data_IF_182015377443
#
_entry.id   IF_182015377443
#
_cell.length_a   1.000
_cell.length_b   1.000
_cell.length_c   1.000
_cell.angle_alpha   90.00
_cell.angle_beta   90.00
_cell.angle_gamma   90.00
#
_symmetry.space_group_name_H-M   'P 1'
#
loop_
_entity.id
_entity.type
_entity.pdbx_description
1 polymer ?
#
# COMPACT_ATOMS: atom_id res chain seq x y z
N UNK A 1 -8.19 -0.55 -7.21
CA UNK A 1 -7.47 -0.80 -7.65
C UNK A 1 -7.16 -2.17 -8.01
N UNK A 2 -6.33 -3.18 -7.93
CA UNK A 2 -6.32 -4.57 -7.86
C UNK A 2 -6.21 -4.66 -6.30
N UNK A 3 -6.50 -5.72 -5.74
CA UNK A 3 -6.14 -6.04 -3.85
C UNK A 3 -5.55 -7.45 -4.84
N UNK A 4 -4.83 -7.76 -3.36
CA UNK A 4 -3.86 -8.52 -2.97
C UNK A 4 -4.66 -9.93 -2.38
N UNK A 5 -4.70 -11.01 -2.24
CA UNK A 5 -4.73 -11.77 -1.38
C UNK A 5 -5.29 -11.11 -0.16
N UNK A 6 -5.93 -11.46 1.14
CA UNK A 6 -6.37 -11.03 2.46
C UNK A 6 -4.90 -11.81 3.30
N UNK A 7 -4.45 -10.73 4.00
CA UNK A 7 -3.20 -11.70 5.48
C UNK A 7 -3.61 -11.07 6.62
N UNK A 8 -4.41 -12.27 7.63
CA UNK A 8 -4.37 -12.09 8.76
C UNK A 8 -3.18 -11.33 9.13
N UNK A 9 -3.32 -10.08 10.19
CA UNK A 9 -2.07 -10.18 11.20
C UNK A 9 -3.08 -9.35 12.55
N UNK A 10 -2.87 -9.86 13.70
CA UNK A 10 -3.08 -10.13 14.82
C UNK A 10 -5.11 -9.76 14.92
N UNK A 11 -5.37 -10.78 14.37
CA UNK A 11 -6.83 -11.07 13.73
C UNK A 11 -7.52 -10.54 13.18
N UNK A 12 -6.94 -9.07 12.10
CA UNK A 12 -7.24 -8.18 11.01
C UNK A 12 -6.71 -8.32 9.93
N UNK A 13 -7.64 -8.65 8.88
CA UNK A 13 -7.68 -9.09 7.71
C UNK A 13 -6.51 -7.49 6.63
N UNK A 14 -5.96 -7.70 6.61
CA UNK A 14 -4.92 -7.04 4.97
C UNK A 14 -5.09 -7.08 3.97
N UNK A 15 -5.21 -6.64 3.42
CA UNK A 15 -5.04 -6.27 1.41
C UNK A 15 -3.89 -5.31 1.32
N UNK A 16 -3.02 -5.73 0.09
CA UNK A 16 -2.42 -4.54 -0.79
C UNK A 16 -3.42 -3.97 -1.54
N UNK A 17 -3.93 -2.43 -1.95
CA UNK A 17 -4.52 -1.74 -3.06
C UNK A 17 -3.38 -0.99 -3.99
N UNK A 18 -3.33 -1.84 -5.15
CA UNK A 18 -2.31 -1.46 -6.38
C UNK A 18 -2.97 -0.73 -7.19
N UNK A 19 -2.70 0.47 -7.55
CA UNK A 19 -3.32 1.13 -9.25
C UNK A 19 -2.57 2.21 -9.43
N UNK A 20 -3.19 2.44 -11.00
CA UNK A 20 -2.57 3.80 -11.54
C UNK A 20 -3.13 4.90 -11.17
N UNK A 21 -3.02 5.92 -10.56
CA UNK A 21 -3.22 7.17 -10.12
C UNK A 21 -3.35 8.04 -11.44
N UNK A 22 -4.20 8.45 -12.00
CA UNK A 22 -4.95 9.29 -12.66
C UNK A 22 -4.51 10.79 -12.82
N UNK A 23 -4.50 11.39 -11.69
CA UNK A 23 -3.66 12.79 -11.39
C UNK A 23 -2.66 12.94 -12.17
N UNK A 24 -1.94 12.12 -11.17
CA UNK A 24 -0.16 12.14 -10.98
C UNK A 24 -0.20 10.61 -12.04
N UNK A 25 0.77 10.72 -12.59
CA UNK A 25 0.93 9.43 -13.67
C UNK A 25 2.25 8.44 -12.96
N UNK A 26 1.28 7.83 -11.78
CA UNK A 26 2.23 7.30 -10.86
C UNK A 26 1.96 6.17 -10.14
N UNK A 27 1.95 5.20 -10.06
CA UNK A 27 2.30 3.77 -9.05
C UNK A 27 1.65 4.13 -7.56
N UNK A 28 0.08 4.31 -7.37
CA UNK A 28 -0.12 3.90 -5.71
C UNK A 28 -0.18 2.80 -5.51
N UNK A 29 0.17 2.63 -4.04
CA UNK A 29 0.24 2.01 -3.00
C UNK A 29 -0.35 1.99 -1.83
N UNK A 30 -1.35 0.74 -1.74
CA UNK A 30 -2.06 1.47 -0.07
C UNK A 30 -2.18 0.23 0.75
N UNK A 31 -2.05 0.13 1.90
CA UNK A 31 -2.74 -0.95 2.79
C UNK A 31 -4.23 -0.74 2.85
N UNK A 32 -4.97 -1.85 2.94
CA UNK A 32 -6.10 -1.84 3.21
C UNK A 32 -6.73 -2.54 3.80
N UNK A 33 -7.31 -2.37 4.90
CA UNK A 33 -8.09 -2.95 5.67
C UNK A 33 -9.96 -3.06 5.49
N UNK A 34 -9.85 -4.51 5.25
CA UNK A 34 -11.41 -4.61 4.43
C UNK A 34 -12.38 -3.75 5.76
N UNK A 35 -13.61 -3.29 5.11
CA UNK A 35 -14.35 -2.80 6.03
C UNK A 35 -15.13 -3.24 6.86
N UNK A 36 -15.09 -3.47 7.71
CA UNK A 36 -15.23 -3.90 9.04
C UNK A 36 -16.65 -3.05 9.26
N UNK A 37 -17.68 -4.13 9.95
CA UNK A 37 -19.11 -3.25 10.45
C UNK A 37 -19.00 -2.55 11.96
N UNK A 38 -17.86 -2.74 12.04
CA UNK A 38 -17.55 -2.39 13.89
C UNK A 38 -16.74 -0.83 13.75
N UNK A 39 -17.72 -0.10 14.14
CA UNK A 39 -16.72 1.35 14.64
C UNK A 39 -16.10 1.23 15.64
N UNK A 40 -15.45 0.73 16.53
CA UNK A 40 -15.00 0.16 17.63
C UNK A 40 -13.51 -0.08 18.25
N UNK A 41 -13.01 -0.11 16.50
CA UNK A 41 -11.50 -1.03 16.89
C UNK A 41 -10.81 -0.03 16.23
N UNK A 42 -9.21 0.03 16.54
CA UNK A 42 -8.07 1.12 16.31
C UNK A 42 -7.39 0.34 16.08
N UNK A 43 -5.66 0.39 15.31
CA UNK A 43 -4.61 0.11 15.59
C UNK A 43 -3.90 0.76 15.00
N UNK A 44 -2.39 1.16 15.84
CA UNK A 44 -1.59 1.61 14.98
C UNK A 44 -0.43 1.15 14.06
N UNK A 45 -0.26 1.25 13.09
CA UNK A 45 0.14 0.50 11.75
C UNK A 45 1.77 1.20 11.58
N UNK A 46 3.24 0.30 11.63
CA UNK A 46 4.34 0.57 11.09
C UNK A 46 4.16 -0.11 9.89
N UNK A 47 4.24 0.55 8.75
CA UNK A 47 4.15 0.10 7.07
C UNK A 47 5.86 0.16 6.92
N UNK A 48 6.11 -0.65 5.79
CA UNK A 48 6.55 -0.54 4.49
C UNK A 48 6.61 -1.06 3.72
N UNK A 49 6.78 -0.83 2.23
CA UNK A 49 6.35 -1.07 0.93
C UNK A 49 7.19 -0.89 -0.10
N UNK A 50 7.82 -2.21 -0.70
CA UNK A 50 8.57 -2.84 -1.09
C UNK A 50 8.27 -2.81 -2.68
N UNK A 51 8.34 -1.97 -3.87
CA UNK A 51 8.18 -2.64 -5.29
C UNK A 51 9.49 -3.60 -5.80
N UNK A 52 9.52 -4.84 -5.41
CA UNK A 52 10.63 -5.73 -6.01
C UNK A 52 10.77 -5.55 -7.13
N UNK A 53 11.99 -5.59 -7.84
CA UNK A 53 12.70 -5.64 -8.85
C UNK A 53 13.77 -6.32 -8.94
N UNK A 54 13.81 -7.20 -10.04
CA UNK A 54 14.65 -8.41 -10.69
C UNK A 54 15.80 -7.89 -10.30
N UNK A 55 16.53 -7.01 -10.17
CA UNK A 55 17.88 -6.47 -10.05
C UNK A 55 17.76 -5.84 -8.43
N UNK A 56 17.70 -6.40 -7.55
CA UNK A 56 17.90 -5.86 -6.14
C UNK A 56 18.10 -4.71 -5.80
N UNK A 57 19.28 -4.18 -6.73
CA UNK A 57 19.96 -2.66 -5.82
C UNK A 57 18.82 -1.84 -6.78
N UNK A 58 17.73 -1.86 -7.57
CA UNK A 58 16.82 -0.86 -7.67
C UNK A 58 15.84 -1.32 -7.51
N UNK A 59 15.79 -1.67 -6.35
CA UNK A 59 13.71 -1.76 -5.33
C UNK A 59 13.61 -0.62 -4.79
N UNK A 60 12.30 -0.09 -4.86
CA UNK A 60 11.80 1.36 -4.56
C UNK A 60 10.72 1.03 -3.78
N UNK A 61 11.48 1.74 -2.29
CA UNK A 61 10.79 1.26 -0.72
C UNK A 61 9.91 2.58 -0.36
N UNK A 62 9.23 2.46 0.58
CA UNK A 62 9.10 3.58 0.73
C UNK A 62 8.32 3.20 2.50
N UNK A 63 8.23 4.00 3.07
CA UNK A 63 7.61 3.76 4.69
C UNK A 63 6.93 4.55 5.55
N UNK A 64 5.96 4.45 6.42
CA UNK A 64 5.42 5.89 7.28
C UNK A 64 6.85 6.26 8.07
N UNK A 65 6.46 7.57 8.05
CA UNK A 65 7.56 7.87 8.84
C UNK A 65 7.21 7.89 10.74
N UNK A 66 6.03 7.79 10.80
CA UNK A 66 5.37 7.49 12.25
C UNK A 66 4.26 6.83 11.96
N UNK A 67 4.15 5.53 12.82
CA UNK A 67 2.69 4.61 13.20
C UNK A 67 1.37 5.55 12.08
N UNK A 68 0.54 5.12 11.42
CA UNK A 68 -0.69 5.17 11.26
C UNK A 68 -1.66 4.99 11.77
N UNK A 69 -2.84 5.56 12.28
CA UNK A 69 -3.76 4.87 12.90
C UNK A 69 -5.00 4.27 11.81
N UNK A 70 -4.99 3.04 11.53
CA UNK A 70 -6.09 2.90 11.22
C UNK A 70 -7.36 2.25 12.00
N UNK A 71 -8.66 2.60 11.61
CA UNK A 71 -10.18 2.71 12.23
C UNK A 71 -11.17 2.11 10.82
N UNK A 72 -12.27 2.44 11.24
CA UNK A 72 -13.56 2.31 10.33
C UNK A 72 -13.62 3.90 9.41
N UNK A 73 -13.11 4.91 10.11
CA UNK A 73 -13.21 6.19 9.21
C UNK A 73 -11.55 6.17 8.16
N UNK A 74 -10.70 5.08 8.74
CA UNK A 74 -9.24 5.54 8.04
C UNK A 74 -8.69 4.22 7.41
N UNK A 75 -9.88 3.19 7.13
CA UNK A 75 -9.38 1.78 6.55
C UNK A 75 -8.50 1.71 5.64
N UNK A 76 -8.20 2.70 4.83
CA UNK A 76 -6.87 2.63 3.72
C UNK A 76 -5.81 3.92 4.10
N UNK A 77 -4.59 3.51 3.91
CA UNK A 77 -3.15 4.42 3.93
C UNK A 77 -2.80 3.90 3.14
N UNK A 78 -1.84 4.92 2.90
CA UNK A 78 -0.55 4.40 1.40
C UNK A 78 0.29 5.80 0.91
N UNK A 79 0.90 5.83 -0.18
CA UNK A 79 1.37 6.45 -1.09
C UNK A 79 0.65 6.20 -2.51
N UNK A 80 0.09 7.29 -2.67
CA UNK A 80 -0.39 7.84 -3.92
C UNK A 80 0.31 8.04 -5.19
N UNK A 81 1.70 8.38 -4.35
CA UNK A 81 2.66 8.75 -5.93
C UNK A 81 4.08 7.87 -5.17
N UNK A 82 3.87 6.59 -5.10
CA UNK A 82 4.64 5.32 -4.77
C UNK A 82 5.84 5.54 -5.58
N UNK A 83 5.51 5.48 -6.91
CA UNK A 83 6.75 5.36 -8.00
C UNK A 83 6.32 6.37 -8.82
N UNK A 84 6.80 6.85 -10.21
CA UNK A 84 6.33 7.33 -11.59
C UNK A 84 6.05 5.80 -12.18
N UNK A 85 4.84 5.67 -12.53
CA UNK A 85 4.29 4.58 -13.41
C UNK A 85 4.96 4.46 -14.86
N UNK A 86 6.12 5.15 -15.28
CA UNK A 86 6.48 4.86 -16.20
C UNK A 86 7.83 4.31 -16.06
N UNK A 87 8.40 4.11 -14.42
CA UNK A 87 9.28 3.11 -13.80
C UNK A 87 8.83 2.13 -13.88
N UNK A 88 7.72 1.73 -13.34
CA UNK A 88 6.89 0.40 -13.64
C UNK A 88 7.39 -0.31 -14.59
N UNK A 89 7.05 0.40 -15.84
CA UNK A 89 6.78 -0.65 -17.34
C UNK A 89 8.13 -0.20 -17.78
N UNK A 90 9.19 0.20 -17.29
CA UNK A 90 10.67 0.09 -18.04
C UNK A 90 11.27 -0.97 -17.87
N UNK A 91 10.57 -2.31 -18.96
CA UNK A 91 11.30 -3.43 -19.14
C UNK A 91 13.05 -2.46 -19.14
N UNK A 92 13.63 -3.33 -18.61
CA UNK A 92 15.35 -3.32 -18.97
C UNK A 92 15.41 -3.58 -20.13
N UNK A 93 16.14 -2.46 -21.44
CA UNK A 93 16.88 -2.36 -21.76
C UNK A 93 18.38 -2.80 -21.38
#
# INVERSE_FOLDING_TARGET
>A
GIYSPTVEILGLPWNLDVKKVLSTPSLGVFLYHRISDSDIWSIDVSAEFILINTDEVKNIQKKFDRPVTFNHKTSVQGFSDFCEWKNVLDEQK
#
